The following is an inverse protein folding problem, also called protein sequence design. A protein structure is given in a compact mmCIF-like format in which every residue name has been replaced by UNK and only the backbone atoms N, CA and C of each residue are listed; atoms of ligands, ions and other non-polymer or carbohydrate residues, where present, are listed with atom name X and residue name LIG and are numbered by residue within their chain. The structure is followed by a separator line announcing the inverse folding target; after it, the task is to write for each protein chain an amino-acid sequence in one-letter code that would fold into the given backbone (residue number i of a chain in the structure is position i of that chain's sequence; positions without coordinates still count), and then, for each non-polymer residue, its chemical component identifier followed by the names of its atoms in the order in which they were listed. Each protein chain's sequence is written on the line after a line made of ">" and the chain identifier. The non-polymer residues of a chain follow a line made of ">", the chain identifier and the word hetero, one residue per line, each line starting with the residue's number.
data_IF_493848248469
#
_entry.id   IF_493848248469
#
_cell.length_a   1.000
_cell.length_b   1.000
_cell.length_c   1.000
_cell.angle_alpha   90.00
_cell.angle_beta   90.00
_cell.angle_gamma   90.00
#
_symmetry.space_group_name_H-M   'P 1'
#
loop_
_entity.id
_entity.type
_entity.pdbx_description
1 polymer ?
#
# COMPACT_ATOMS: atom_id res chain seq x y z
N UNK A 1 15.18 6.62 -0.21
CA UNK A 1 14.22 5.29 -0.74
C UNK A 1 14.14 4.30 0.90
N UNK A 2 13.34 3.67 0.90
CA UNK A 2 12.89 2.44 2.27
C UNK A 2 13.76 1.18 1.77
N UNK A 3 14.01 0.37 2.64
CA UNK A 3 14.88 -0.66 2.59
C UNK A 3 13.99 -1.79 2.27
N UNK A 4 12.66 -1.98 1.54
CA UNK A 4 12.11 -2.98 1.18
C UNK A 4 11.83 -2.64 -0.30
N UNK A 5 11.68 -1.47 -0.90
CA UNK A 5 11.82 -0.64 -2.26
C UNK A 5 13.51 -1.44 -2.61
N UNK A 6 14.13 -0.66 -1.62
CA UNK A 6 15.85 -1.34 -1.96
C UNK A 6 16.00 -2.86 -2.42
N UNK A 7 15.38 -3.48 -1.36
CA UNK A 7 15.57 -5.09 -1.77
C UNK A 7 14.82 -5.61 -3.06
N UNK A 8 13.58 -4.85 -3.48
CA UNK A 8 12.72 -5.13 -4.75
C UNK A 8 13.76 -4.56 -5.89
N UNK A 9 14.56 -3.48 -5.72
CA UNK A 9 14.74 -3.08 -7.08
C UNK A 9 16.53 -3.90 -7.16
N UNK A 10 17.30 -3.87 -5.52
CA UNK A 10 18.25 -5.45 -5.62
C UNK A 10 17.84 -6.67 -6.49
N UNK A 11 16.48 -7.11 -6.10
CA UNK A 11 16.33 -8.30 -6.89
C UNK A 11 15.66 -8.61 -8.12
N UNK A 12 15.58 -7.20 -8.46
CA UNK A 12 15.19 -7.27 -10.09
C UNK A 12 16.67 -6.94 -10.78
N UNK A 13 17.49 -6.47 -10.15
CA UNK A 13 18.73 -6.42 -11.05
C UNK A 13 19.66 -7.43 -11.13
N UNK A 14 19.40 -8.06 -10.23
CA UNK A 14 20.48 -9.56 -9.62
C UNK A 14 19.70 -10.50 -10.82
N UNK A 15 18.83 -10.57 -11.80
CA UNK A 15 18.27 -11.37 -12.92
C UNK A 15 18.65 -11.28 -14.46
N UNK A 16 19.34 -12.33 -14.54
CA UNK A 16 20.12 -11.90 -15.91
C UNK A 16 19.60 -11.90 -16.83
N UNK A 17 18.08 -11.85 -16.66
CA UNK A 17 17.39 -11.10 -17.80
C UNK A 17 16.69 -9.82 -18.22
N UNK A 18 16.70 -9.73 -16.87
CA UNK A 18 16.52 -7.82 -16.99
C UNK A 18 17.70 -7.05 -17.33
N UNK A 19 17.73 -6.32 -18.25
CA UNK A 19 18.69 -5.67 -19.05
C UNK A 19 18.95 -4.10 -17.85
N UNK A 20 17.71 -3.57 -17.81
CA UNK A 20 17.33 -2.07 -16.95
C UNK A 20 16.71 -2.19 -15.76
N UNK A 21 16.39 -1.60 -15.16
CA UNK A 21 15.48 -1.15 -13.86
C UNK A 21 15.98 -0.06 -13.58
N UNK A 22 14.82 0.96 -14.53
CA UNK A 22 14.73 2.75 -14.11
C UNK A 22 13.22 2.99 -12.74
N UNK A 23 14.30 3.74 -11.54
CA UNK A 23 13.38 4.17 -10.87
C UNK A 23 13.48 5.54 -10.73
N UNK A 24 12.29 5.71 -10.93
CA UNK A 24 11.97 7.27 -11.01
C UNK A 24 12.27 8.49 -9.26
N UNK A 25 12.84 8.88 -9.69
CA UNK A 25 13.00 9.91 -8.10
C UNK A 25 12.01 10.22 -7.67
N UNK A 26 11.39 10.57 -6.50
CA UNK A 26 10.50 11.01 -6.10
C UNK A 26 10.97 12.10 -4.97
N UNK A 27 10.53 13.23 -4.74
CA UNK A 27 10.61 14.33 -3.30
C UNK A 27 10.12 13.62 -2.07
N UNK A 28 10.72 13.51 -1.21
CA UNK A 28 9.84 13.16 0.38
C UNK A 28 9.13 13.89 0.51
N UNK A 29 7.77 13.72 1.30
CA UNK A 29 6.47 14.56 1.80
C UNK A 29 7.06 15.25 3.02
N UNK A 30 6.87 16.20 3.49
CA UNK A 30 6.72 16.96 4.07
C UNK A 30 5.30 16.74 5.17
N UNK A 31 5.54 17.24 7.01
CA UNK A 31 4.97 17.13 7.50
C UNK A 31 3.48 17.78 7.02
N UNK A 32 3.36 19.02 7.00
CA UNK A 32 2.30 19.72 5.83
C UNK A 32 1.70 19.16 4.91
N UNK A 33 2.22 18.19 4.26
CA UNK A 33 1.62 17.46 2.94
C UNK A 33 0.65 16.09 4.11
N UNK A 34 1.15 15.60 4.77
CA UNK A 34 0.31 14.32 5.36
C UNK A 34 -0.57 15.09 6.49
N UNK A 35 -0.47 16.52 7.13
CA UNK A 35 -1.81 17.08 7.56
C UNK A 35 -2.82 17.00 6.86
N UNK A 36 -2.65 17.99 5.90
CA UNK A 36 -3.17 18.29 4.67
C UNK A 36 -4.06 16.88 3.97
N UNK A 37 -3.62 16.03 3.78
CA UNK A 37 -4.24 14.44 3.36
C UNK A 37 -5.24 14.32 4.55
N UNK A 38 -4.40 14.15 5.76
CA UNK A 38 -5.59 13.41 6.71
C UNK A 38 -6.40 14.47 7.43
N UNK A 39 -6.64 15.81 7.25
CA UNK A 39 -7.48 16.64 7.34
C UNK A 39 -8.27 16.43 5.84
N UNK A 40 -8.32 16.32 4.79
CA UNK A 40 -8.77 15.88 3.74
C UNK A 40 -10.00 14.67 4.03
N UNK A 41 -9.01 13.71 4.48
CA UNK A 41 -9.71 12.50 4.35
C UNK A 41 -10.16 11.99 5.15
N UNK A 42 -10.44 12.51 6.23
CA UNK A 42 -10.72 12.66 7.86
C UNK A 42 -10.15 10.64 8.62
N UNK A 43 -8.92 10.60 8.13
CA UNK A 43 -8.56 9.72 8.59
C UNK A 43 -6.97 9.99 8.79
N UNK A 44 -6.33 9.00 9.58
CA UNK A 44 -4.69 8.95 9.52
C UNK A 44 -4.47 7.92 8.85
N UNK A 45 -3.36 8.21 8.07
CA UNK A 45 -2.26 7.44 7.21
C UNK A 45 -1.90 6.15 8.33
N UNK A 46 -1.91 5.04 7.96
CA UNK A 46 -0.67 3.89 9.02
C UNK A 46 0.55 4.19 9.22
N UNK A 47 1.11 3.99 10.03
CA UNK A 47 2.64 4.02 10.61
C UNK A 47 3.48 3.93 9.35
N UNK A 48 3.61 2.66 8.29
CA UNK A 48 4.22 1.85 8.28
C UNK A 48 4.14 2.67 6.42
N UNK A 49 2.93 3.63 6.27
CA UNK A 49 3.16 4.24 5.06
C UNK A 49 3.40 5.73 5.06
N UNK A 50 3.33 6.26 6.59
CA UNK A 50 3.61 8.07 6.93
C UNK A 50 5.01 7.57 6.77
N UNK A 51 6.31 6.44 7.12
CA UNK A 51 7.79 6.40 7.04
C UNK A 51 8.17 6.67 5.49
N UNK A 52 7.60 5.70 4.51
CA UNK A 52 7.44 5.11 3.52
C UNK A 52 7.48 6.58 2.63
N UNK A 53 6.75 7.27 2.80
CA UNK A 53 6.49 8.80 2.66
C UNK A 53 7.02 9.53 2.58
N UNK A 54 7.48 9.41 3.79
CA UNK A 54 8.33 10.23 4.30
C UNK A 54 9.86 10.30 3.55
N UNK A 55 9.93 8.70 3.05
CA UNK A 55 11.36 8.55 2.48
C UNK A 55 11.50 8.74 1.05
N UNK A 56 10.03 8.96 0.42
CA UNK A 56 9.77 9.62 -1.12
C UNK A 56 8.08 8.74 -1.68
N UNK A 57 7.76 10.44 -2.09
CA UNK A 57 6.65 10.66 -2.85
C UNK A 57 5.78 9.69 -3.17
N UNK A 58 5.82 8.26 -3.22
CA UNK A 58 5.11 7.47 -4.36
C UNK A 58 6.42 6.73 -4.72
N UNK A 59 6.26 5.69 -5.74
CA UNK A 59 7.32 4.88 -6.16
C UNK A 59 6.45 4.82 -7.58
N UNK A 60 7.70 4.28 -8.15
CA UNK A 60 7.57 4.10 -9.46
C UNK A 60 9.48 3.42 -10.19
N UNK A 61 8.86 2.11 -10.19
CA UNK A 61 9.98 1.10 -11.02
C UNK A 61 9.51 0.28 -12.37
N UNK A 62 10.03 0.59 -13.32
CA UNK A 62 9.87 0.06 -14.52
C UNK A 62 11.17 -0.88 -14.82
N UNK A 63 11.35 -2.21 -15.24
CA UNK A 63 12.12 -2.70 -16.02
C UNK A 63 11.60 -3.39 -17.15
N UNK A 64 12.98 -3.26 -18.29
CA UNK A 64 12.98 -3.87 -19.36
C UNK A 64 13.98 -5.41 -19.49
N UNK A 65 13.49 -6.46 -20.31
CA UNK A 65 14.07 -7.47 -20.58
C UNK A 65 14.91 -7.42 -21.66
N UNK A 66 16.21 -8.12 -22.46
CA UNK A 66 16.98 -7.86 -23.76
C UNK A 66 16.57 -9.78 -24.42
N UNK A 67 15.90 -9.02 -25.35
CA UNK A 67 15.22 -10.16 -26.47
C UNK A 67 16.14 -10.57 -27.57
N UNK A 68 17.43 -11.04 -26.85
CA UNK A 68 18.46 -11.08 -28.33
C UNK A 68 19.50 -9.86 -28.62
N UNK A 69 18.97 -9.67 -30.12
CA UNK A 69 19.79 -7.98 -30.11
C UNK A 69 18.68 -6.80 -30.52
N UNK A 70 17.70 -7.09 -29.38
CA UNK A 70 16.35 -6.19 -29.95
C UNK A 70 16.60 -5.05 -28.96
N UNK A 71 15.97 -4.01 -29.39
CA UNK A 71 15.72 -2.97 -28.39
C UNK A 71 15.28 -3.36 -26.79
N UNK A 72 15.64 -3.02 -25.86
CA UNK A 72 14.95 -3.56 -24.57
C UNK A 72 13.45 -3.12 -24.42
N UNK A 73 13.01 -3.92 -24.33
CA UNK A 73 11.13 -3.68 -24.13
C UNK A 73 10.79 -3.87 -22.34
N UNK A 74 10.34 -2.76 -22.47
CA UNK A 74 9.74 -2.54 -21.05
C UNK A 74 8.62 -3.89 -20.90
N UNK A 75 8.54 -4.67 -20.05
CA UNK A 75 7.92 -6.10 -19.92
C UNK A 75 6.65 -5.34 -18.27
N UNK A 76 7.46 -4.56 -17.18
CA UNK A 76 6.73 -5.02 -15.94
C UNK A 76 7.37 -3.21 -15.69
N UNK A 77 6.19 -2.65 -14.89
CA UNK A 77 6.21 -1.66 -13.60
C UNK A 77 5.55 -1.88 -12.16
N UNK A 78 6.14 -1.57 -11.34
CA UNK A 78 5.32 -1.66 -10.17
C UNK A 78 5.63 0.11 -9.42
N UNK A 79 4.03 0.36 -9.31
CA UNK A 79 3.95 2.03 -9.32
C UNK A 79 3.79 2.55 -7.95
N UNK A 80 3.25 3.46 -7.27
CA UNK A 80 3.03 3.84 -5.70
C UNK A 80 2.90 5.00 -5.78
N UNK A 81 0.79 5.63 -5.90
CA UNK A 81 1.04 7.13 -6.09
C UNK A 81 1.08 7.98 -5.06
N UNK A 82 1.54 8.89 -5.47
CA UNK A 82 2.32 10.08 -4.85
C UNK A 82 1.31 10.46 -3.64
N UNK A 83 1.06 10.72 -2.37
CA UNK A 83 0.01 10.98 -1.04
C UNK A 83 -0.78 11.89 -1.58
N UNK A 84 -0.89 12.60 -2.23
CA UNK A 84 -1.56 13.88 -3.08
C UNK A 84 -2.78 13.06 -3.83
N UNK A 85 -2.09 11.67 -4.70
CA UNK A 85 -3.05 11.05 -5.50
C UNK A 85 -3.74 10.25 -5.13
N UNK A 86 -3.40 9.80 -3.66
CA UNK A 86 -4.35 8.60 -3.20
C UNK A 86 -5.85 8.78 -3.14
N UNK A 87 -6.17 8.45 -3.88
CA UNK A 87 -7.57 8.19 -4.16
C UNK A 87 -8.32 7.19 -3.26
N UNK A 88 -9.24 7.96 -2.61
CA UNK A 88 -10.33 7.11 -1.63
C UNK A 88 -11.04 6.71 -2.26
N UNK A 89 -11.31 5.31 -2.25
CA UNK A 89 -12.71 4.65 -2.84
C UNK A 89 -13.42 4.60 -1.35
N UNK A 90 -15.02 4.77 -1.81
CA UNK A 90 -16.23 5.23 -1.19
C UNK A 90 -17.41 5.02 -1.62
N UNK A 91 -18.20 4.36 -1.30
CA UNK A 91 -19.64 3.79 -1.96
C UNK A 91 -20.68 5.14 -2.74
N UNK A 92 -20.13 6.29 -2.20
CA UNK A 92 -21.28 7.59 -2.14
C UNK A 92 -20.64 8.44 -3.40
N UNK A 93 -19.46 8.25 -3.46
CA UNK A 93 -18.65 9.08 -4.99
C UNK A 93 -18.93 7.69 -6.76
N UNK A 94 -18.90 9.36 -7.77
CA UNK A 94 -19.00 8.81 -9.13
C UNK A 94 -17.86 7.22 -9.31
N UNK A 95 -17.68 6.69 -8.78
CA UNK A 95 -16.79 5.46 -8.69
C UNK A 95 -17.82 4.04 -8.31
N UNK A 96 -18.91 4.11 -8.50
CA UNK A 96 -19.85 3.10 -8.16
C UNK A 96 -19.01 1.60 -8.45
N UNK A 97 -18.63 1.85 -9.55
CA UNK A 97 -18.37 0.02 -10.42
C UNK A 97 -17.39 -0.34 -9.36
N UNK A 98 -16.30 0.47 -9.05
CA UNK A 98 -15.18 -0.09 -8.21
C UNK A 98 -15.70 -0.48 -7.00
N UNK A 99 -16.53 0.05 -5.97
CA UNK A 99 -17.08 -0.67 -4.96
C UNK A 99 -17.79 -1.89 -5.39
N UNK A 100 -18.59 -1.80 -6.46
CA UNK A 100 -19.28 -3.35 -6.86
C UNK A 100 -18.22 -4.25 -6.98
N UNK A 101 -17.19 -3.75 -8.12
CA UNK A 101 -16.29 -4.83 -7.99
C UNK A 101 -15.49 -5.04 -6.70
N UNK A 102 -15.31 -5.03 -5.89
CA UNK A 102 -14.48 -5.20 -4.72
C UNK A 102 -15.72 -5.89 -3.74
N UNK A 103 -16.91 -5.66 -3.80
CA UNK A 103 -17.56 -6.06 -3.05
C UNK A 103 -18.17 -7.49 -3.07
N UNK A 104 -18.01 -7.92 -4.96
CA UNK A 104 -18.22 -9.04 -5.21
C UNK A 104 -16.86 -10.49 -5.03
N UNK A 105 -15.42 -9.51 -5.21
CA UNK A 105 -14.43 -9.89 -4.56
C UNK A 105 -14.27 -10.39 -3.11
N UNK A 106 -15.37 -9.39 -2.03
CA UNK A 106 -15.24 -9.33 -0.44
C UNK A 106 -15.57 -10.70 -0.37
N UNK A 107 -17.33 -10.86 -1.03
CA UNK A 107 -18.12 -12.02 -0.54
C UNK A 107 -17.64 -13.57 -1.82
N UNK A 108 -17.14 -13.59 -3.12
CA UNK A 108 -17.17 -14.53 -4.06
C UNK A 108 -15.66 -14.76 -4.02
N UNK A 109 -15.10 -14.15 -3.82
CA UNK A 109 -13.04 -13.88 -4.09
C UNK A 109 -12.20 -14.60 -2.67
N UNK A 110 -13.01 -14.19 -1.61
CA UNK A 110 -12.12 -14.16 -0.33
C UNK A 110 -12.26 -15.38 0.75
N UNK A 111 -12.90 -16.77 0.09
CA UNK A 111 -12.89 -18.02 0.97
C UNK A 111 -11.78 -18.60 0.70
N UNK A 112 -10.39 -17.69 0.50
CA UNK A 112 -8.88 -18.66 0.78
C UNK A 112 -7.88 -17.33 1.08
N UNK A 113 -8.14 -16.65 1.63
CA UNK A 113 -7.51 -15.67 2.75
C UNK A 113 -7.71 -15.95 4.25
N UNK A 114 -7.42 -16.95 4.40
CA UNK A 114 -6.81 -17.59 5.91
C UNK A 114 -6.10 -16.75 6.17
N UNK A 115 -6.02 -15.06 6.33
CA UNK A 115 -5.32 -14.75 7.37
C UNK A 115 -4.62 -15.02 8.80
N UNK A 116 -3.44 -15.88 8.04
CA UNK A 116 -2.35 -16.15 8.84
C UNK A 116 -1.54 -14.80 9.56
N UNK A 117 -2.21 -14.47 10.45
CA UNK A 117 -2.00 -12.85 11.25
C UNK A 117 -0.61 -13.56 11.22
N UNK A 118 0.76 -13.17 10.67
CA UNK A 118 2.21 -12.97 11.68
C UNK A 118 2.12 -12.62 12.74
N UNK A 119 0.92 -11.66 13.37
CA UNK A 119 1.38 -11.58 14.75
C UNK A 119 0.62 -12.11 15.89
N UNK A 120 0.09 -13.53 15.88
CA UNK A 120 -0.78 -14.13 16.88
C UNK A 120 -1.78 -14.14 17.29
N UNK A 121 -2.63 -12.61 16.48
CA UNK A 121 -3.93 -12.60 16.94
C UNK A 121 -5.10 -13.58 15.89
N UNK A 122 -5.16 -14.63 16.84
CA UNK A 122 -6.02 -15.67 16.19
C UNK A 122 -7.74 -14.81 16.82
N UNK A 123 -8.21 -14.78 15.58
CA UNK A 123 -9.78 -14.27 16.05
C UNK A 123 -9.72 -12.53 15.58
N UNK A 124 -10.47 -12.21 14.46
CA UNK A 124 -11.13 -10.65 14.37
C UNK A 124 -10.39 -9.61 13.75
N UNK A 125 -10.10 -10.21 12.63
CA UNK A 125 -10.37 -8.99 11.53
C UNK A 125 -11.44 -10.18 10.29
N UNK A 126 -12.85 -9.47 10.98
CA UNK A 126 -13.95 -9.62 9.95
C UNK A 126 -13.65 -9.21 8.44
N UNK A 127 -14.01 -9.75 7.47
CA UNK A 127 -13.92 -9.48 6.34
C UNK A 127 -13.99 -8.22 5.66
N UNK A 128 -12.97 -7.27 5.18
CA UNK A 128 -12.97 -5.90 4.98
C UNK A 128 -14.30 -5.56 3.78
N UNK A 129 -15.58 -4.82 4.40
CA UNK A 129 -16.57 -4.64 3.91
C UNK A 129 -16.32 -3.37 3.25
N UNK A 130 -16.27 -3.54 2.06
CA UNK A 130 -16.23 -2.18 1.38
C UNK A 130 -17.95 -1.08 1.14
N UNK A 131 -18.89 -1.70 1.66
CA UNK A 131 -20.02 -1.19 1.93
C UNK A 131 -20.31 -0.03 3.22
N UNK A 132 -19.30 -0.49 3.92
CA UNK A 132 -19.09 -0.15 5.50
C UNK A 132 -18.47 1.32 5.56
N UNK A 133 -18.51 2.28 6.00
CA UNK A 133 -17.90 3.20 6.68
C UNK A 133 -17.03 3.48 7.95
N UNK A 134 -16.70 1.49 8.07
CA UNK A 134 -15.63 1.23 9.05
C UNK A 134 -14.33 0.63 8.43
N UNK A 135 -14.18 0.85 6.93
CA UNK A 135 -13.04 0.70 6.51
C UNK A 135 -12.28 2.03 5.73
N UNK A 136 -11.29 2.22 5.37
CA UNK A 136 -10.58 2.82 4.66
C UNK A 136 -9.86 2.29 3.87
N UNK A 137 -10.07 2.78 2.09
CA UNK A 137 -10.04 2.03 1.38
C UNK A 137 -9.23 3.28 0.42
N UNK A 138 -7.46 3.03 -0.08
CA UNK A 138 -7.68 4.35 -0.81
C UNK A 138 -6.89 3.35 -2.15
N UNK A 139 -6.53 4.02 -3.67
CA UNK A 139 -6.03 3.25 -4.14
C UNK A 139 -4.29 4.27 -4.27
N UNK A 140 -3.99 2.92 -4.86
CA UNK A 140 -2.18 3.07 -4.68
C UNK A 140 -1.77 2.80 -6.16
N UNK A 141 -2.21 1.84 -6.45
CA UNK A 141 -2.00 1.72 -8.24
C UNK A 141 -3.20 1.71 -8.97
N UNK A 142 -3.57 2.40 -9.91
CA UNK A 142 -4.55 2.06 -11.14
C UNK A 142 -4.22 1.13 -12.26
N UNK A 143 -3.07 0.45 -11.93
CA UNK A 143 -2.50 -0.84 -12.83
C UNK A 143 -2.72 -0.52 -14.19
N UNK A 144 -2.95 0.70 -14.96
CA UNK A 144 -3.34 1.18 -16.05
C UNK A 144 -4.67 0.54 -16.95
N UNK A 145 -5.75 0.79 -15.52
CA UNK A 145 -7.25 0.36 -15.62
C UNK A 145 -7.12 -1.38 -15.80
N UNK A 146 -6.23 -1.85 -16.16
CA UNK A 146 -6.28 -3.31 -16.16
C UNK A 146 -6.63 -4.06 -14.23
N UNK A 147 -6.45 -3.57 -13.08
CA UNK A 147 -6.48 -4.50 -11.76
C UNK A 147 -6.41 -2.76 -11.08
N UNK A 148 -6.66 -3.14 -9.65
CA UNK A 148 -6.10 -1.82 -8.82
C UNK A 148 -5.24 -2.15 -7.57
N UNK A 149 -4.37 -2.27 -7.10
CA UNK A 149 -3.78 -2.33 -5.42
C UNK A 149 -4.81 -1.13 -4.96
N UNK A 150 -4.87 -1.24 -3.76
CA UNK A 150 -5.57 -0.61 -2.89
C UNK A 150 -4.79 -1.11 -1.79
N UNK A 151 -4.95 0.47 -0.99
CA UNK A 151 -4.75 -0.25 0.86
C UNK A 151 -5.97 -0.11 1.77
N UNK A 152 -6.23 -0.94 2.47
CA UNK A 152 -7.29 -1.11 3.30
C UNK A 152 -7.44 -1.13 4.75
N UNK A 153 -7.67 -0.47 5.34
CA UNK A 153 -7.40 -0.85 6.88
C UNK A 153 -9.10 -0.02 7.72
N UNK A 154 -8.47 -0.48 8.75
CA UNK A 154 -9.89 -0.33 9.55
C UNK A 154 -9.45 1.24 10.32
N UNK A 155 -10.10 2.07 10.63
CA UNK A 155 -9.74 3.32 11.74
C UNK A 155 -9.45 2.66 13.20
N UNK A 156 -9.80 1.34 13.10
CA UNK A 156 -9.96 0.55 15.22
C UNK A 156 -9.30 1.92 15.83
N UNK A 157 -11.19 0.99 16.72
CA UNK A 157 -11.12 1.97 17.74
C UNK A 157 -9.97 2.39 19.16
N UNK A 158 -9.71 3.45 19.18
CA UNK A 158 -8.57 4.06 19.98
C UNK A 158 -9.34 3.87 21.21
N UNK A 159 -9.67 2.57 22.12
CA UNK A 159 -9.61 1.83 23.15
C UNK A 159 -9.55 0.51 22.91
N UNK A 160 -8.27 0.44 23.54
CA UNK A 160 -7.22 0.45 24.97
C UNK A 160 -6.00 0.46 25.06
N UNK A 161 -5.36 1.74 24.37
CA UNK A 161 -3.67 1.64 24.52
C UNK A 161 -3.55 2.89 25.62
N UNK A 162 -3.56 1.99 27.03
CA UNK A 162 -3.58 2.32 28.27
C UNK A 162 -3.00 1.54 29.05
N UNK A 163 -2.87 0.51 29.17
CA UNK A 163 -2.26 -0.32 30.14
C UNK A 163 -1.57 -2.01 29.71
N UNK A 164 -0.58 -1.79 28.96
CA UNK A 164 0.49 -2.87 28.34
C UNK A 164 1.59 -2.24 27.36
N UNK A 165 2.37 -1.15 28.64
CA UNK A 165 3.95 -0.79 28.08
C UNK A 165 4.24 0.04 29.26
N UNK A 166 3.85 -0.50 30.57
CA UNK A 166 4.48 -0.28 31.46
C UNK A 166 4.97 -1.70 32.35
N UNK A 167 6.28 -1.18 32.70
CA UNK A 167 7.49 -2.20 32.50
C UNK A 167 7.71 -3.44 31.54
N UNK A 168 8.96 -3.24 30.52
CA UNK A 168 10.18 -3.28 30.91
C UNK A 168 10.94 -3.37 30.14
N UNK A 169 11.96 -1.87 30.18
CA UNK A 169 13.08 -1.21 30.05
C UNK A 169 14.29 -1.87 31.23
N UNK A 170 14.46 -3.41 30.95
CA UNK A 170 15.85 -3.65 31.15
C UNK A 170 16.82 -4.21 30.69
N UNK A 171 17.42 -3.31 30.36
CA UNK A 171 18.87 -2.99 30.30
C UNK A 171 19.47 -4.56 29.54
N UNK A 172 20.69 -3.62 28.63
CA UNK A 172 22.25 -4.48 28.11
C UNK A 172 22.48 -5.71 29.17
N UNK A 173 22.90 -6.87 28.85
CA UNK A 173 23.64 -7.40 28.76
C UNK A 173 23.97 -8.78 28.46
#
# INVERSE_FOLDING_TARGET
>A
MDPATTAVINYLEQRAEIDRVHVKDKSTCSLDAFLRWEEKNECELPDDLKKFYTMSDGLEVRWSIKTGNAIPTFIGKMYINSLNDLTRITSSGSKQTAVDELNDFAENGMSSFNSKSFYGFENILDTPRFNSCAWYIFELDPCDGQGRVCLVYSPVCISTKNNIYSNSFDYFK
#
